data_IF_525473687836
#
_entry.id   IF_525473687836
#
_cell.length_a   1.000
_cell.length_b   1.000
_cell.length_c   1.000
_cell.angle_alpha   90.00
_cell.angle_beta   90.00
_cell.angle_gamma   90.00
#
_symmetry.space_group_name_H-M   'P 1'
#
loop_
_entity.id
_entity.type
_entity.pdbx_description
1 polymer ?
#
# COMPACT_ATOMS: atom_id res chain seq x y z
N UNK A 1 -30.44 -71.66 -8.36
CA UNK A 1 -30.78 -71.82 -9.35
C UNK A 1 -32.53 -71.14 -9.26
N UNK A 2 -32.76 -70.19 -9.38
CA UNK A 2 -31.69 -68.87 -10.69
C UNK A 2 -33.32 -68.34 -11.23
N UNK A 3 -33.28 -67.00 -10.78
CA UNK A 3 -33.85 -65.65 -11.99
C UNK A 3 -35.00 -65.69 -11.88
N UNK A 4 -35.95 -64.92 -11.76
CA UNK A 4 -35.80 -63.29 -12.01
C UNK A 4 -36.53 -62.66 -12.23
N UNK A 5 -36.96 -61.78 -11.68
CA UNK A 5 -37.43 -59.79 -11.98
C UNK A 5 -38.80 -59.96 -12.99
N UNK A 6 -39.78 -59.07 -13.13
CA UNK A 6 -39.96 -57.74 -12.26
C UNK A 6 -41.48 -57.38 -12.58
N UNK A 7 -42.22 -56.41 -11.74
CA UNK A 7 -41.77 -54.99 -12.02
C UNK A 7 -42.23 -53.60 -11.06
N UNK A 8 -42.04 -52.88 -11.74
CA UNK A 8 -42.31 -51.27 -10.99
C UNK A 8 -41.38 -50.52 -9.37
N UNK A 9 -40.38 -50.00 -10.17
CA UNK A 9 -39.48 -48.99 -9.67
C UNK A 9 -40.49 -48.11 -9.44
N UNK A 10 -41.20 -47.48 -8.44
CA UNK A 10 -41.30 -46.40 -7.98
C UNK A 10 -40.29 -45.39 -7.09
N UNK A 11 -39.62 -44.21 -7.98
CA UNK A 11 -38.56 -43.63 -7.08
C UNK A 11 -38.78 -41.90 -6.53
N UNK A 12 -38.98 -42.66 -5.15
CA UNK A 12 -39.16 -41.13 -4.40
C UNK A 12 -38.22 -40.39 -4.71
N UNK A 13 -37.77 -39.24 -5.20
CA UNK A 13 -37.30 -37.86 -5.62
C UNK A 13 -37.47 -36.97 -3.93
N UNK A 14 -36.84 -37.88 -2.74
CA UNK A 14 -36.48 -36.58 -1.61
C UNK A 14 -35.99 -35.75 -2.18
N UNK A 15 -36.59 -34.83 -2.24
CA UNK A 15 -36.37 -33.37 -2.45
C UNK A 15 -35.85 -32.47 -1.09
N UNK A 16 -34.52 -32.97 -0.40
CA UNK A 16 -34.83 -32.16 1.26
C UNK A 16 -33.10 -31.76 0.64
N UNK A 17 -33.11 -30.29 0.45
CA UNK A 17 -31.90 -29.65 0.40
C UNK A 17 -32.41 -27.89 0.80
N UNK A 18 -33.27 -27.34 1.70
CA UNK A 18 -33.29 -26.27 2.03
C UNK A 18 -31.91 -25.61 2.20
N UNK A 19 -31.24 -24.78 1.59
CA UNK A 19 -30.47 -23.76 1.25
C UNK A 19 -30.23 -23.15 2.91
N UNK A 20 -29.67 -23.24 3.95
CA UNK A 20 -28.70 -23.11 4.74
C UNK A 20 -28.89 -21.51 4.69
N UNK A 21 -29.71 -20.75 5.69
CA UNK A 21 -29.74 -19.38 5.49
C UNK A 21 -28.93 -18.98 6.50
N UNK A 22 -27.33 -18.66 5.94
CA UNK A 22 -26.38 -17.75 6.93
C UNK A 22 -27.09 -16.71 7.81
N UNK A 23 -27.25 -16.75 9.13
CA UNK A 23 -27.85 -15.44 9.73
C UNK A 23 -27.26 -14.28 8.88
N UNK A 24 -27.64 -13.35 8.68
CA UNK A 24 -27.45 -11.88 8.55
C UNK A 24 -26.66 -11.53 9.62
N UNK A 25 -25.46 -10.94 9.64
CA UNK A 25 -24.83 -10.50 10.52
C UNK A 25 -24.70 -9.06 10.63
N UNK A 26 -25.48 -8.22 11.65
CA UNK A 26 -25.87 -7.16 11.58
C UNK A 26 -24.92 -6.30 12.53
N UNK A 27 -25.05 -4.97 11.85
CA UNK A 27 -23.90 -4.34 12.88
C UNK A 27 -23.99 -4.04 14.43
N UNK A 28 -25.29 -4.33 14.73
CA UNK A 28 -25.89 -4.67 16.07
C UNK A 28 -25.25 -5.60 16.84
N UNK A 29 -25.00 -6.65 16.15
CA UNK A 29 -23.81 -7.87 16.86
C UNK A 29 -22.80 -7.61 16.90
N UNK A 30 -21.81 -6.69 16.57
CA UNK A 30 -20.38 -6.19 16.75
C UNK A 30 -20.60 -5.09 18.35
N UNK A 31 -21.77 -4.28 18.25
CA UNK A 31 -21.67 -3.22 19.11
C UNK A 31 -22.24 -4.69 20.53
N UNK A 32 -22.84 -5.57 20.42
CA UNK A 32 -23.23 -6.39 21.88
C UNK A 32 -21.57 -7.91 21.85
N UNK A 33 -20.53 -7.49 21.06
CA UNK A 33 -19.75 -8.41 21.30
C UNK A 33 -18.75 -7.63 22.65
N UNK A 34 -17.73 -8.67 23.53
CA UNK A 34 -16.79 -8.10 24.40
C UNK A 34 -16.39 -6.69 23.83
N UNK A 35 -15.48 -6.01 25.05
CA UNK A 35 -14.67 -5.58 24.70
C UNK A 35 -13.08 -5.78 24.62
N UNK A 36 -12.72 -5.50 24.20
CA UNK A 36 -10.89 -5.91 23.92
C UNK A 36 -9.96 -4.71 24.39
N UNK A 37 -9.20 -4.24 24.93
CA UNK A 37 -8.23 -3.35 25.49
C UNK A 37 -6.96 -3.89 24.75
N UNK A 38 -6.64 -2.44 23.52
CA UNK A 38 -5.71 -2.77 23.16
C UNK A 38 -4.30 -2.04 23.47
N UNK A 39 -3.20 -2.23 24.19
CA UNK A 39 -2.14 -1.62 25.00
C UNK A 39 -1.35 -1.01 24.03
N UNK A 40 -1.45 -0.14 23.36
CA UNK A 40 -0.28 0.67 22.57
C UNK A 40 0.88 1.49 22.21
N UNK A 41 1.90 0.93 21.85
CA UNK A 41 3.38 1.76 22.36
C UNK A 41 3.72 1.40 23.32
N UNK A 42 5.21 1.88 23.90
CA UNK A 42 5.69 1.66 25.25
C UNK A 42 6.07 2.61 26.19
N UNK A 43 6.35 2.15 27.20
CA UNK A 43 7.03 3.21 28.28
C UNK A 43 5.45 4.48 28.66
N UNK A 44 6.55 5.79 28.24
CA UNK A 44 5.30 6.88 28.87
C UNK A 44 4.58 7.35 27.81
N UNK A 45 4.46 6.37 26.70
CA UNK A 45 3.93 6.49 25.60
C UNK A 45 2.43 5.88 25.39
N UNK A 46 2.55 4.91 26.43
CA UNK A 46 1.42 3.56 26.37
C UNK A 46 0.03 4.02 26.51
N UNK A 47 -0.24 3.46 25.30
CA UNK A 47 -2.12 4.03 25.46
C UNK A 47 -2.81 3.22 25.25
N UNK A 48 -3.82 2.89 26.10
CA UNK A 48 -5.03 1.89 26.18
C UNK A 48 -6.40 2.24 24.96
N UNK A 49 -6.26 1.81 23.55
CA UNK A 49 -7.55 1.96 23.35
C UNK A 49 -8.49 0.73 23.24
N UNK A 50 -10.04 1.18 22.97
CA UNK A 50 -10.61 -0.21 23.63
C UNK A 50 -11.56 0.14 22.09
N UNK A 51 -11.76 -1.90 21.94
CA UNK A 51 -12.68 -2.32 20.63
C UNK A 51 -13.59 -3.21 20.99
N UNK A 52 -14.59 -3.00 19.92
CA UNK A 52 -15.14 -4.54 19.95
C UNK A 52 -14.83 -5.97 19.17
N UNK A 53 -14.78 -6.91 19.53
CA UNK A 53 -14.16 -7.82 20.06
C UNK A 53 -14.46 -8.36 18.26
N UNK A 54 -15.92 -8.69 18.10
CA UNK A 54 -16.52 -8.45 16.72
C UNK A 54 -15.93 -7.95 15.15
N UNK A 55 -15.23 -6.92 15.70
CA UNK A 55 -14.95 -6.79 14.70
C UNK A 55 -13.51 -6.53 14.65
N UNK A 56 -12.35 -6.67 15.56
CA UNK A 56 -11.07 -7.19 16.07
C UNK A 56 -11.36 -8.80 15.07
N UNK A 57 -11.83 -9.58 15.36
CA UNK A 57 -11.52 -10.85 14.48
C UNK A 57 -12.20 -10.90 13.15
N UNK A 58 -11.98 -9.89 12.58
CA UNK A 58 -12.00 -9.47 10.85
C UNK A 58 -9.91 -9.69 10.49
N UNK A 59 -9.36 -9.44 11.98
CA UNK A 59 -7.87 -9.22 11.19
C UNK A 59 -7.81 -11.27 11.67
N UNK A 60 -6.86 -11.65 11.32
CA UNK A 60 -6.55 -13.08 11.79
C UNK A 60 -4.95 -13.04 12.43
N UNK A 61 -4.85 -11.58 12.69
CA UNK A 61 -3.35 -11.74 13.29
C UNK A 61 -4.34 -11.24 14.98
N UNK A 62 -5.59 -10.43 15.56
CA UNK A 62 -6.17 -10.49 16.62
C UNK A 62 -7.17 -11.58 16.82
N UNK A 63 -7.62 -12.17 16.06
CA UNK A 63 -8.39 -13.77 16.43
C UNK A 63 -7.60 -14.50 16.74
N UNK A 64 -6.14 -14.77 16.46
CA UNK A 64 -4.93 -15.32 16.97
C UNK A 64 -5.27 -15.14 18.29
N UNK A 65 -5.40 -13.84 18.96
CA UNK A 65 -5.36 -13.78 20.21
C UNK A 65 -6.37 -13.56 20.91
N UNK A 66 -7.37 -13.69 20.35
CA UNK A 66 -8.89 -13.49 20.85
C UNK A 66 -9.46 -14.88 20.99
N UNK A 67 -8.96 -15.71 20.55
CA UNK A 67 -9.62 -17.62 20.40
C UNK A 67 -8.34 -17.82 21.91
N UNK A 68 -7.56 -17.13 22.62
CA UNK A 68 -6.97 -17.90 23.21
C UNK A 68 -8.02 -16.91 24.68
N UNK A 69 -8.98 -16.23 24.57
CA UNK A 69 -9.37 -15.43 25.52
C UNK A 69 -10.39 -16.52 26.50
N UNK A 70 -9.86 -16.51 28.16
CA UNK A 70 -11.07 -17.18 29.16
C UNK A 70 -12.03 -16.56 29.43
N UNK A 71 -13.43 -17.24 29.62
CA UNK A 71 -14.04 -16.19 30.52
C UNK A 71 -13.75 -15.73 31.23
N UNK A 72 -14.23 -14.64 31.90
CA UNK A 72 -13.89 -13.89 33.15
C UNK A 72 -12.36 -13.37 32.99
N UNK A 73 -11.75 -13.43 32.26
CA UNK A 73 -9.88 -12.93 32.02
C UNK A 73 -10.25 -11.57 31.34
N UNK A 74 -9.00 -10.80 31.72
CA UNK A 74 -8.69 -9.45 31.20
C UNK A 74 -8.81 -9.81 29.40
N UNK A 75 -9.25 -9.07 28.88
CA UNK A 75 -9.49 -9.27 27.38
C UNK A 75 -8.40 -7.91 27.00
N UNK A 76 -6.88 -8.39 26.79
CA UNK A 76 -5.81 -7.29 26.68
C UNK A 76 -5.51 -7.99 25.71
N UNK A 77 -5.25 -7.18 24.50
CA UNK A 77 -3.67 -7.78 23.29
C UNK A 77 -2.56 -6.52 23.81
N UNK A 78 -1.66 -6.64 23.65
CA UNK A 78 0.04 -5.74 23.97
C UNK A 78 0.39 -6.01 22.63
N UNK A 79 0.83 -4.24 22.00
CA UNK A 79 0.91 -3.82 20.99
C UNK A 79 2.04 -3.14 20.97
N UNK A 80 3.18 -3.12 21.66
CA UNK A 80 4.40 -2.60 22.22
C UNK A 80 5.26 -1.59 21.03
N UNK A 81 5.29 -2.34 19.69
CA UNK A 81 5.65 -1.74 19.16
C UNK A 81 5.00 -0.62 18.03
N UNK A 82 4.13 -0.93 18.09
CA UNK A 82 3.20 -0.03 17.09
C UNK A 82 2.87 1.08 17.21
N UNK A 83 2.43 2.10 16.45
CA UNK A 83 2.13 3.61 16.49
C UNK A 83 0.50 3.63 16.91
N UNK A 84 0.62 4.27 17.47
CA UNK A 84 -1.22 4.98 18.07
C UNK A 84 -2.09 5.29 17.29
N UNK A 85 -1.50 6.41 16.25
CA UNK A 85 -1.98 6.78 15.24
C UNK A 85 -2.17 5.82 13.97
N UNK A 86 -1.52 5.39 13.56
CA UNK A 86 -1.75 4.22 12.75
C UNK A 86 -2.40 3.12 13.06
N UNK A 87 -2.89 2.75 14.30
CA UNK A 87 -3.31 1.78 15.39
C UNK A 87 -4.75 2.19 15.21
N UNK A 88 -4.95 4.18 15.38
CA UNK A 88 -5.98 4.35 15.74
C UNK A 88 -6.90 4.71 14.22
N UNK A 89 -6.03 4.96 13.14
CA UNK A 89 -6.47 4.71 11.93
C UNK A 89 -7.25 3.32 11.31
N UNK A 90 -6.02 2.17 12.09
CA UNK A 90 -6.94 0.67 11.74
C UNK A 90 -7.97 0.53 12.13
N UNK A 91 -8.44 1.01 13.37
CA UNK A 91 -9.65 0.87 14.15
C UNK A 91 -10.69 1.90 13.34
N UNK A 92 -10.48 2.84 12.95
CA UNK A 92 -11.58 3.97 12.07
C UNK A 92 -11.91 2.58 11.16
N UNK A 93 -10.92 2.21 10.42
CA UNK A 93 -11.18 1.14 8.98
C UNK A 93 -12.23 0.45 9.30
N UNK A 94 -11.90 -0.48 10.60
CA UNK A 94 -12.57 -1.59 11.06
C UNK A 94 -14.09 -1.45 11.20
N UNK A 95 -14.58 -0.43 11.64
CA UNK A 95 -15.58 0.18 11.74
C UNK A 95 -16.31 0.97 10.20
N UNK A 96 -15.46 1.52 9.64
CA UNK A 96 -16.02 2.08 8.39
C UNK A 96 -15.54 1.75 7.26
N UNK A 97 -14.96 0.68 7.14
CA UNK A 97 -14.13 0.52 5.67
C UNK A 97 -12.76 1.71 5.30
N UNK A 98 -12.98 2.33 6.11
CA UNK A 98 -12.08 4.06 5.78
C UNK A 98 -11.85 4.78 6.77
N UNK A 99 -10.67 5.12 6.53
CA UNK A 99 -9.81 6.30 7.73
C UNK A 99 -9.37 7.66 7.07
N UNK A 100 -9.19 8.23 8.03
CA UNK A 100 -9.16 9.92 7.89
C UNK A 100 -7.54 10.30 7.53
N UNK A 101 -7.11 11.12 6.67
CA UNK A 101 -8.25 11.70 5.76
C UNK A 101 -9.11 10.53 4.66
N UNK A 102 -10.46 10.91 3.89
CA UNK A 102 -11.11 9.82 3.39
C UNK A 102 -10.69 10.54 2.08
N UNK A 103 -11.45 9.52 1.06
CA UNK A 103 -11.27 9.87 -0.42
C UNK A 103 -12.93 10.72 -0.49
N UNK A 104 -12.96 11.77 -1.62
CA UNK A 104 -14.04 12.41 -1.09
C UNK A 104 -14.46 11.80 -2.95
N UNK A 105 -15.76 11.31 -2.58
CA UNK A 105 -16.56 10.56 -3.83
C UNK A 105 -16.45 9.19 -3.78
N UNK A 106 -17.06 8.41 -4.56
CA UNK A 106 -17.17 7.06 -4.60
C UNK A 106 -15.90 6.53 -5.66
N UNK A 107 -15.67 7.63 -6.52
CA UNK A 107 -14.34 7.27 -7.37
C UNK A 107 -12.67 7.02 -6.31
N UNK A 108 -12.82 5.58 -7.03
CA UNK A 108 -11.49 5.00 -6.28
C UNK A 108 -10.02 5.90 -6.35
N UNK A 109 -10.30 6.99 -7.54
CA UNK A 109 -9.11 8.18 -7.51
C UNK A 109 -9.65 9.12 -7.00
N UNK A 110 -11.05 9.97 -6.61
CA UNK A 110 -11.22 10.73 -5.86
C UNK A 110 -10.00 11.40 -5.12
N UNK A 111 -9.84 12.64 -4.79
CA UNK A 111 -9.07 13.45 -3.95
C UNK A 111 -9.11 12.76 -2.30
N UNK A 112 -7.96 13.25 -1.78
CA UNK A 112 -8.24 12.76 -0.37
C UNK A 112 -8.84 14.04 0.20
N UNK A 113 -9.07 14.00 1.08
CA UNK A 113 -9.83 15.27 2.74
C UNK A 113 -8.39 15.88 2.72
N UNK A 114 -8.53 16.95 3.25
CA UNK A 114 -7.25 18.16 3.47
C UNK A 114 -7.27 17.93 4.85
N UNK A 115 -6.17 17.53 5.65
CA UNK A 115 -5.68 17.32 7.07
C UNK A 115 -5.10 18.77 7.40
N UNK A 116 -5.81 19.25 8.26
CA UNK A 116 -5.52 20.55 8.60
C UNK A 116 -4.70 20.90 9.83
N UNK A 117 -3.76 19.72 9.78
CA UNK A 117 -2.92 19.66 11.14
C UNK A 117 -1.61 19.70 10.07
N UNK A 118 -1.78 19.06 8.88
CA UNK A 118 -0.94 18.97 7.72
C UNK A 118 0.21 20.30 7.41
N UNK A 119 1.40 20.93 7.99
CA UNK A 119 2.09 22.15 7.28
C UNK A 119 2.17 21.86 5.29
N UNK A 120 1.54 23.12 4.89
CA UNK A 120 1.95 22.94 4.04
C UNK A 120 3.14 24.68 3.50
N UNK A 121 4.29 23.98 2.85
CA UNK A 121 4.56 22.91 2.39
C UNK A 121 4.63 21.36 3.33
N UNK A 122 4.19 20.39 3.13
CA UNK A 122 4.67 19.22 3.64
C UNK A 122 6.63 18.80 3.74
N UNK A 123 7.02 19.15 4.55
CA UNK A 123 8.73 18.76 4.36
C UNK A 123 9.63 17.39 5.14
N UNK A 124 8.54 17.22 6.15
CA UNK A 124 8.70 16.20 7.19
C UNK A 124 7.61 14.93 6.15
N UNK A 125 7.25 15.22 5.16
CA UNK A 125 6.56 13.63 4.85
C UNK A 125 5.22 13.12 5.66
N UNK A 126 4.49 14.03 6.39
CA UNK A 126 4.11 13.59 7.51
C UNK A 126 2.79 13.19 6.87
N UNK A 127 2.18 13.33 5.62
CA UNK A 127 0.80 13.16 4.86
C UNK A 127 1.33 11.78 4.13
N UNK A 128 2.01 11.27 3.80
CA UNK A 128 2.66 10.19 3.30
C UNK A 128 3.29 8.81 4.38
N UNK A 129 3.66 9.64 5.37
CA UNK A 129 4.17 8.49 6.76
C UNK A 129 3.43 8.15 7.41
N UNK A 130 1.82 8.98 7.39
CA UNK A 130 0.38 7.89 8.13
C UNK A 130 0.12 6.95 7.39
N UNK A 131 -0.51 6.91 5.84
CA UNK A 131 -0.40 5.87 4.96
C UNK A 131 0.66 4.87 5.02
N UNK A 132 1.77 5.26 5.19
CA UNK A 132 2.80 4.09 4.94
C UNK A 132 2.84 3.24 6.37
N UNK A 133 2.54 4.12 7.69
CA UNK A 133 2.26 3.36 8.83
C UNK A 133 1.44 2.29 8.73
N UNK A 134 0.20 2.89 8.07
CA UNK A 134 -1.30 2.11 8.25
C UNK A 134 -0.76 0.61 7.05
N UNK A 135 -0.07 1.47 6.14
CA UNK A 135 0.09 0.23 4.98
C UNK A 135 1.03 -1.05 5.83
N UNK A 136 1.95 -0.84 6.51
CA UNK A 136 2.54 -1.68 6.85
C UNK A 136 2.12 -2.75 8.38
N UNK A 137 1.16 -1.88 9.39
CA UNK A 137 0.22 -2.37 10.35
C UNK A 137 -0.81 -3.39 9.09
N UNK A 138 -1.43 -2.98 7.99
CA UNK A 138 -1.88 -3.58 7.53
C UNK A 138 -1.84 -5.28 7.01
N UNK A 139 -0.64 -5.00 6.59
CA UNK A 139 0.32 -6.15 6.20
C UNK A 139 0.32 -7.02 7.46
N UNK A 140 0.98 -6.38 8.56
CA UNK A 140 1.51 -7.16 9.88
C UNK A 140 0.08 -7.89 10.37
N UNK A 141 -0.90 -6.92 10.36
CA UNK A 141 -2.10 -7.50 10.97
C UNK A 141 -3.00 -8.51 10.11
N UNK A 142 -2.90 -8.83 8.99
CA UNK A 142 -3.48 -9.91 7.50
C UNK A 142 -5.04 -8.89 7.37
N UNK A 143 -4.63 -7.43 7.29
CA UNK A 143 -5.83 -6.99 6.27
C UNK A 143 -5.46 -6.08 5.16
N UNK A 144 -5.71 -7.29 4.22
CA UNK A 144 -5.17 -6.92 2.66
C UNK A 144 -6.15 -5.62 1.96
N UNK A 145 -7.26 -5.54 2.79
CA UNK A 145 -7.95 -4.58 2.09
C UNK A 145 -7.55 -3.51 2.62
N UNK A 146 -6.82 -2.99 3.36
CA UNK A 146 -6.49 -1.95 4.23
C UNK A 146 -5.80 -1.66 3.90
N UNK A 147 -4.52 -2.54 3.55
CA UNK A 147 -3.14 -2.32 2.79
C UNK A 147 -3.31 -1.69 1.51
N UNK A 148 -4.57 -2.43 0.32
CA UNK A 148 -4.71 -1.85 -0.23
C UNK A 148 -5.16 -0.04 -0.54
N UNK A 149 -6.18 -0.18 0.49
CA UNK A 149 -7.03 1.41 0.56
C UNK A 149 -5.19 2.16 1.03
N UNK A 150 -4.16 1.46 1.60
CA UNK A 150 -3.86 3.03 2.12
C UNK A 150 -2.89 3.01 1.29
N UNK A 151 -2.17 1.89 0.50
CA UNK A 151 -1.48 2.44 -1.14
C UNK A 151 -2.03 3.37 -1.95
N UNK A 152 -3.23 2.91 -2.20
CA UNK A 152 -3.97 3.92 -3.07
C UNK A 152 -3.99 5.71 -2.31
N UNK A 153 -4.01 5.84 -1.26
CA UNK A 153 -4.07 7.01 -0.14
C UNK A 153 -2.34 7.26 -0.63
N UNK A 154 -1.72 6.95 -0.34
CA UNK A 154 0.08 7.11 -0.75
C UNK A 154 0.13 7.78 -2.53
N UNK A 155 -0.63 7.62 -2.94
CA UNK A 155 -0.41 7.32 -4.71
C UNK A 155 -0.87 9.24 -5.09
N UNK A 156 -1.93 9.65 -3.67
CA UNK A 156 -3.20 10.77 -3.78
C UNK A 156 -2.44 11.58 -3.17
N UNK A 157 -1.67 11.77 -2.15
CA UNK A 157 -0.47 12.18 -0.61
C UNK A 157 0.37 13.36 -2.03
N UNK A 158 -0.02 14.55 -1.98
CA UNK A 158 1.01 15.49 -2.47
C UNK A 158 2.36 15.47 -1.35
N UNK A 159 3.35 15.87 -2.40
CA UNK A 159 4.67 15.53 -1.02
C UNK A 159 5.42 16.37 -1.92
N UNK A 160 6.48 16.82 -1.10
CA UNK A 160 7.91 17.71 -1.47
C UNK A 160 9.09 16.81 -1.77
N UNK A 161 10.07 16.84 -2.35
CA UNK A 161 11.20 16.36 -2.46
C UNK A 161 12.01 15.89 -0.75
N UNK A 162 11.73 16.70 0.04
CA UNK A 162 11.88 16.26 1.44
C UNK A 162 10.89 15.30 1.97
N UNK A 163 9.76 15.21 1.76
CA UNK A 163 8.90 14.50 2.72
C UNK A 163 8.91 12.95 1.52
N UNK A 164 9.61 12.78 0.67
CA UNK A 164 9.85 11.68 -0.56
C UNK A 164 10.57 10.93 0.31
N UNK A 165 12.15 11.58 0.87
CA UNK A 165 13.10 11.32 0.88
C UNK A 165 12.76 10.24 2.50
N UNK A 166 11.73 11.12 3.91
CA UNK A 166 11.33 10.61 4.83
C UNK A 166 10.73 9.39 4.68
N UNK A 167 10.07 9.71 3.57
CA UNK A 167 8.84 8.45 3.45
C UNK A 167 9.84 7.20 2.63
N UNK A 168 10.45 7.51 1.27
CA UNK A 168 11.36 6.49 1.34
C UNK A 168 12.46 5.61 2.14
N UNK A 169 12.89 6.32 3.16
CA UNK A 169 13.62 5.92 4.24
C UNK A 169 12.50 4.75 5.21
N UNK A 170 11.37 5.48 5.44
CA UNK A 170 10.31 4.56 6.07
C UNK A 170 10.00 3.28 5.21
N UNK A 171 9.98 3.39 4.05
CA UNK A 171 9.34 2.16 3.24
C UNK A 171 10.97 1.16 3.50
N UNK A 172 11.45 1.63 3.37
CA UNK A 172 12.94 0.58 2.99
C UNK A 172 13.20 0.03 4.32
N UNK A 173 13.03 0.66 5.43
CA UNK A 173 13.37 0.06 6.82
C UNK A 173 12.31 -0.44 7.25
N UNK A 174 10.79 -0.10 7.08
CA UNK A 174 9.86 -1.30 7.86
C UNK A 174 8.97 -1.58 6.84
N UNK A 175 9.17 -2.33 5.95
CA UNK A 175 8.66 -3.38 4.59
C UNK A 175 9.74 -4.49 4.39
N UNK A 176 9.29 -5.34 3.77
CA UNK A 176 10.07 -6.50 3.03
C UNK A 176 10.32 -5.95 1.96
N UNK A 177 12.36 -6.80 1.52
CA UNK A 177 12.44 -6.42 0.26
C UNK A 177 11.99 -6.86 -1.14
N UNK A 178 10.88 -8.15 -0.73
CA UNK A 178 9.87 -8.62 -1.69
C UNK A 178 9.27 -7.40 -2.04
N UNK A 179 8.43 -6.44 -0.83
CA UNK A 179 7.55 -5.66 -1.58
C UNK A 179 7.29 -4.65 -2.78
N UNK A 180 7.55 -5.04 -3.75
CA UNK A 180 7.77 -4.11 -4.80
C UNK A 180 6.48 -3.22 -4.89
N UNK A 181 5.51 -3.22 -4.53
CA UNK A 181 3.79 -3.18 -4.71
C UNK A 181 4.11 -1.57 -4.05
N UNK A 182 4.83 -1.82 -3.07
CA UNK A 182 5.39 0.02 -2.10
C UNK A 182 6.67 0.31 -3.01
N UNK A 183 8.00 -0.28 -2.87
CA UNK A 183 9.31 -0.06 -3.25
C UNK A 183 9.29 0.74 -4.93
N UNK A 184 8.81 -0.29 -5.42
CA UNK A 184 9.30 -0.02 -6.77
C UNK A 184 8.72 1.56 -7.10
N UNK A 185 7.44 1.97 -6.77
CA UNK A 185 6.93 3.51 -6.83
C UNK A 185 8.12 4.81 -6.02
N UNK A 186 8.11 4.15 -5.18
CA UNK A 186 9.61 5.03 -4.27
C UNK A 186 10.88 4.78 -5.12
N UNK A 187 11.19 3.87 -5.88
CA UNK A 187 12.41 4.08 -6.93
C UNK A 187 12.34 4.61 -7.82
N UNK A 188 10.63 4.77 -8.56
CA UNK A 188 10.37 5.16 -10.23
C UNK A 188 10.43 6.84 -9.71
N UNK A 189 10.21 7.29 -8.36
CA UNK A 189 9.99 8.42 -8.28
C UNK A 189 11.11 9.37 -8.35
N UNK A 190 12.30 8.85 -7.71
CA UNK A 190 13.71 8.99 -7.63
C UNK A 190 14.43 8.73 -8.77
N UNK A 191 14.12 7.77 -9.66
CA UNK A 191 14.43 7.55 -10.75
C UNK A 191 14.35 8.78 -12.09
N UNK A 192 13.23 9.15 -12.10
CA UNK A 192 12.39 9.97 -12.80
C UNK A 192 12.80 11.71 -12.52
N UNK A 193 13.31 12.24 -11.55
CA UNK A 193 13.68 12.82 -10.76
C UNK A 193 15.44 13.15 -10.14
N UNK A 194 16.12 12.27 -10.90
CA UNK A 194 17.59 12.19 -10.91
C UNK A 194 18.36 13.98 -10.46
N UNK A 195 17.68 14.72 -11.18
CA UNK A 195 18.20 16.08 -11.09
C UNK A 195 18.11 16.38 -9.45
N UNK A 196 16.79 16.74 -9.07
CA UNK A 196 16.57 16.90 -7.65
C UNK A 196 17.49 16.46 -7.15
N UNK A 197 17.41 14.97 -6.94
CA UNK A 197 18.63 14.37 -6.48
C UNK A 197 20.08 15.19 -5.88
N UNK A 198 20.21 15.23 -7.17
CA UNK A 198 21.82 15.72 -7.32
C UNK A 198 22.10 17.43 -6.95
N UNK A 199 21.29 17.92 -6.37
CA UNK A 199 21.36 19.09 -6.62
C UNK A 199 20.06 20.05 -5.41
N UNK A 200 19.57 19.08 -4.69
CA UNK A 200 18.52 19.42 -3.71
C UNK A 200 18.53 18.78 -2.31
N UNK A 201 18.73 17.76 -2.26
CA UNK A 201 19.04 16.32 -1.84
C UNK A 201 19.96 15.37 -1.56
N UNK A 202 21.42 15.93 -1.92
CA UNK A 202 22.15 15.31 -2.30
C UNK A 202 23.05 14.20 -0.80
N UNK A 203 22.70 14.71 0.14
CA UNK A 203 23.17 14.68 1.66
C UNK A 203 22.15 13.62 1.52
N UNK A 204 21.07 14.06 1.97
CA UNK A 204 20.04 12.83 2.45
C UNK A 204 19.70 11.33 1.23
N UNK A 205 20.58 11.40 0.24
CA UNK A 205 20.30 10.66 -0.66
C UNK A 205 21.68 9.65 -0.32
N UNK A 206 22.60 10.42 -0.36
CA UNK A 206 23.59 9.42 0.28
C UNK A 206 23.50 8.96 1.62
N UNK A 207 23.33 9.47 2.69
CA UNK A 207 22.84 8.62 3.40
C UNK A 207 21.70 7.71 3.59
N UNK A 208 21.43 7.99 2.66
CA UNK A 208 19.62 6.61 1.91
C UNK A 208 20.57 5.79 1.77
N UNK A 209 21.20 6.16 0.56
CA UNK A 209 21.96 4.61 -0.13
C UNK A 209 23.57 3.73 0.91
N UNK A 210 23.79 4.51 1.62
CA UNK A 210 24.89 4.32 2.78
C UNK A 210 24.20 3.00 3.54
N UNK A 211 22.40 3.83 4.17
CA UNK A 211 21.62 2.83 5.28
C UNK A 211 21.28 1.91 4.81
N UNK A 212 20.46 1.81 3.72
CA UNK A 212 19.67 0.98 2.91
C UNK A 212 20.27 0.46 0.91
N UNK A 213 21.32 -0.09 1.19
CA UNK A 213 21.82 -0.36 -0.16
C UNK A 213 20.85 -0.81 -1.30
N UNK A 214 19.89 -1.45 -1.04
CA UNK A 214 18.38 -1.53 -2.30
C UNK A 214 18.40 -0.55 -2.37
N UNK A 215 17.77 0.47 -1.52
CA UNK A 215 17.21 1.83 -2.57
C UNK A 215 18.43 2.02 -3.19
N UNK A 216 19.30 2.33 -3.23
CA UNK A 216 20.04 3.26 -4.70
C UNK A 216 20.16 1.78 -5.59
N UNK A 217 20.34 0.58 -5.50
CA UNK A 217 20.27 -0.35 -6.22
C UNK A 217 19.27 -0.50 -6.99
N UNK A 218 17.51 0.18 -6.58
CA UNK A 218 16.51 0.00 -7.38
C UNK A 218 16.36 1.17 -7.87
N UNK A 219 16.94 2.09 -7.43
CA UNK A 219 17.06 3.36 -7.91
C UNK A 219 17.53 2.94 -9.46
N UNK A 220 18.85 2.72 -9.37
CA UNK A 220 19.82 2.54 -10.17
C UNK A 220 19.69 1.69 -11.53
N UNK A 221 18.63 0.48 -11.21
CA UNK A 221 18.32 -0.32 -11.83
C UNK A 221 17.36 0.29 -12.71
N UNK A 222 15.89 1.14 -12.25
CA UNK A 222 15.30 1.80 -13.10
C UNK A 222 15.98 2.78 -14.16
N UNK A 223 17.06 3.28 -13.41
CA UNK A 223 17.39 4.07 -14.23
C UNK A 223 18.00 3.74 -15.53
N UNK A 224 19.13 2.63 -15.49
CA UNK A 224 19.70 1.60 -16.20
C UNK A 224 18.59 1.35 -17.51
N UNK A 225 17.23 0.38 -16.98
CA UNK A 225 16.51 0.38 -17.96
C UNK A 225 15.65 1.15 -18.71
N UNK A 226 15.73 2.47 -18.39
CA UNK A 226 15.01 3.36 -19.11
C UNK A 226 16.17 4.37 -20.02
N UNK A 227 16.89 4.07 -19.82
CA UNK A 227 18.20 4.28 -20.98
C UNK A 227 18.50 3.26 -22.03
N UNK A 228 18.14 2.08 -21.47
CA UNK A 228 18.26 1.08 -22.73
C UNK A 228 17.08 1.12 -23.57
N UNK A 229 15.51 1.53 -22.89
CA UNK A 229 14.74 1.28 -23.75
C UNK A 229 14.72 2.88 -24.61
N UNK A 230 15.26 3.79 -24.26
CA UNK A 230 15.95 5.11 -25.01
C UNK A 230 16.36 4.62 -26.02
N UNK A 231 17.82 4.11 -25.93
CA UNK A 231 18.06 3.46 -26.91
C UNK A 231 18.05 2.30 -28.19
N UNK A 232 17.05 1.99 -27.47
CA UNK A 232 16.00 0.81 -28.23
C UNK A 232 15.16 1.40 -29.11
N UNK A 233 14.61 2.89 -28.51
CA UNK A 233 13.43 3.23 -29.53
C UNK A 233 13.77 4.57 -30.26
N UNK A 234 15.40 4.67 -30.17
CA UNK A 234 16.81 5.62 -30.80
C UNK A 234 17.17 5.33 -32.07
N UNK A 235 16.63 3.59 -32.35
CA UNK A 235 17.37 2.95 -33.26
C UNK A 235 18.88 3.21 -33.83
N UNK A 236 19.60 2.26 -34.80
CA UNK A 236 20.71 2.24 -35.26
C UNK A 236 20.71 3.81 -35.83
N UNK A 237 21.56 4.59 -35.46
CA UNK A 237 22.08 5.57 -35.53
C UNK A 237 22.85 5.44 -37.32
N UNK A 238 22.63 5.41 -38.25
CA UNK A 238 23.04 5.25 -39.56
C UNK A 238 24.41 6.26 -39.46
N UNK A 239 25.17 6.27 -38.59
CA UNK A 239 26.76 6.63 -38.68
C UNK A 239 27.19 6.36 -40.18
N UNK A 240 26.77 7.18 -41.43
CA UNK A 240 27.62 6.95 -42.75
C UNK A 240 26.68 7.85 -43.72
N UNK A 241 26.94 8.95 -43.57
CA UNK A 241 26.78 9.64 -44.77
C UNK A 241 27.28 11.47 -44.42
N UNK A 242 28.44 12.07 -44.28
CA UNK A 242 28.38 13.40 -44.62
C UNK A 242 27.77 14.30 -45.12
N UNK A 243 26.90 15.41 -44.89
CA UNK A 243 26.42 15.84 -46.34
C UNK A 243 27.09 16.57 -47.30
N UNK A 244 27.61 16.20 -48.36
CA UNK A 244 28.54 17.17 -48.99
C UNK A 244 28.02 18.26 -49.73
N UNK A 245 28.59 19.50 -48.92
CA UNK A 245 28.15 20.28 -49.44
C UNK A 245 28.31 21.19 -51.20
N UNK A 246 26.90 21.12 -51.32
CA UNK A 246 26.53 21.53 -52.67
C UNK A 246 27.09 23.16 -53.16
N UNK A 247 28.29 23.25 -53.55
CA UNK A 247 28.47 24.66 -53.86
C UNK A 247 28.04 24.62 -55.52
N UNK A 248 27.04 26.07 -54.82
CA UNK A 248 26.80 26.21 -56.81
C UNK A 248 27.44 27.34 -57.14
N UNK A 249 27.87 27.23 -58.40
CA UNK A 249 28.40 27.81 -59.53
C UNK A 249 27.15 28.35 -59.48
N UNK A 250 27.73 29.83 -59.85
CA UNK A 250 27.07 30.56 -60.92
C UNK A 250 27.58 30.81 -62.13
N UNK A 251 26.63 30.82 -63.25
CA UNK A 251 26.84 31.22 -64.75
C UNK A 251 26.33 32.31 -64.82
N UNK A 252 27.94 33.42 -64.84
CA UNK A 252 27.68 34.55 -66.23
C UNK A 252 26.63 34.06 -67.33
N UNK A 253 25.86 34.58 -67.94
CA UNK A 253 25.32 34.49 -69.17
C UNK A 253 25.92 36.25 -69.97
N UNK A 254 26.81 35.95 -70.67
CA UNK A 254 26.43 37.34 -71.96
C UNK A 254 25.57 37.33 -72.73
N UNK A 255 25.28 38.51 -73.21
CA UNK A 255 24.03 38.47 -73.96
C UNK A 255 23.52 39.86 -74.04
#
# INVERSE_FOLDING_TARGET
>A
MGEGGDPASGEEFSLDGEPETTARVTFLDYLRSPIVELVVGNGPSQTVLAAHQALLTKSPYFDGFISKFTEGSPRRIYLPDEDIDATGSLLEYLYYNEYFPKRLGDSKDGPLEIDPTILVPDNDGVALLKHARVYTIADKFGLPALKSLAHSKIHRTTSTARGEIAYARFVYKETSREDLTIRRPVAAFWATRSHVLRHEAEDEFRAMCLEFPQFGFDILSLVLDQKEKRSEAAGPSTHGEAPKSGRKRARVSQG
#
